data_IF_620007004896
#
_entry.id   IF_620007004896
#
_cell.length_a   1.000
_cell.length_b   1.000
_cell.length_c   1.000
_cell.angle_alpha   90.00
_cell.angle_beta   90.00
_cell.angle_gamma   90.00
#
_symmetry.space_group_name_H-M   'P 1'
#
loop_
_entity.id
_entity.type
_entity.pdbx_description
1 polymer ?
#
# COMPACT_ATOMS: atom_id res chain seq x y z
N UNK A 1 28.85 -3.85 -18.74
CA UNK A 1 27.85 -3.03 -18.06
C UNK A 1 27.12 -4.69 -17.42
N UNK A 2 26.83 -4.99 -16.09
CA UNK A 2 26.14 -6.03 -15.74
C UNK A 2 24.92 -5.74 -15.38
N UNK A 3 23.88 -6.42 -15.78
CA UNK A 3 22.63 -6.34 -15.41
C UNK A 3 22.54 -6.17 -13.95
N UNK A 4 21.60 -5.55 -13.36
CA UNK A 4 21.11 -6.34 -11.73
C UNK A 4 20.77 -6.98 -11.64
N UNK A 5 21.02 -8.15 -11.15
CA UNK A 5 20.24 -9.64 -11.35
C UNK A 5 19.80 -10.00 -10.53
N UNK A 6 19.73 -9.58 -9.27
CA UNK A 6 18.98 -9.81 -8.06
C UNK A 6 17.74 -8.46 -7.19
N UNK A 7 16.67 -8.99 -7.22
CA UNK A 7 15.72 -8.36 -6.20
C UNK A 7 16.11 -7.24 -5.12
N UNK A 8 17.29 -7.70 -4.39
CA UNK A 8 18.29 -6.91 -3.96
C UNK A 8 18.83 -5.67 -4.22
N UNK A 9 19.59 -5.72 -5.53
CA UNK A 9 19.77 -5.36 -6.18
C UNK A 9 18.75 -3.94 -6.77
N UNK A 10 17.69 -4.13 -7.29
CA UNK A 10 16.58 -3.34 -7.38
C UNK A 10 16.35 -2.67 -6.19
N UNK A 11 16.00 -3.18 -5.23
CA UNK A 11 15.74 -2.94 -3.86
C UNK A 11 16.64 -1.41 -3.53
N UNK A 12 17.71 -1.86 -3.59
CA UNK A 12 19.00 -0.56 -3.27
C UNK A 12 19.44 0.15 -4.39
N UNK A 13 18.67 0.02 -5.55
CA UNK A 13 18.80 0.89 -5.98
C UNK A 13 17.63 2.09 -6.20
N UNK A 14 16.83 1.52 -6.17
CA UNK A 14 15.36 2.25 -5.73
C UNK A 14 15.13 2.69 -3.94
N UNK A 15 15.76 2.56 -3.67
CA UNK A 15 16.50 3.02 -1.63
C UNK A 15 16.97 4.12 -2.11
N UNK A 16 18.05 4.62 -3.00
CA UNK A 16 18.94 5.10 -3.18
C UNK A 16 18.31 6.24 -3.50
N UNK A 17 17.51 6.16 -4.22
CA UNK A 17 16.97 7.26 -5.31
C UNK A 17 15.62 8.09 -4.23
N UNK A 18 15.11 6.94 -3.69
CA UNK A 18 13.96 7.72 -2.37
C UNK A 18 15.10 8.53 -1.34
N UNK A 19 16.26 8.36 -1.16
CA UNK A 19 17.13 8.99 0.00
C UNK A 19 17.59 10.49 -0.66
N UNK A 20 17.89 10.21 -2.33
CA UNK A 20 18.29 11.47 -2.95
C UNK A 20 17.20 12.60 -2.56
N UNK A 21 15.72 12.07 -2.65
CA UNK A 21 14.67 12.96 -2.04
C UNK A 21 15.02 13.90 -0.97
N UNK A 22 15.72 13.44 -0.09
CA UNK A 22 15.82 14.34 1.13
C UNK A 22 16.99 15.44 1.21
N UNK A 23 17.66 15.46 0.28
CA UNK A 23 18.94 16.12 0.23
C UNK A 23 18.99 17.25 -1.09
N UNK A 24 17.69 17.23 -1.54
CA UNK A 24 16.98 18.26 -3.01
C UNK A 24 16.08 18.94 -2.38
N UNK A 25 15.59 18.85 -1.79
CA UNK A 25 14.61 20.00 -0.74
C UNK A 25 15.40 21.14 -0.26
N UNK A 26 16.78 21.30 0.27
CA UNK A 26 17.93 22.53 0.57
C UNK A 26 18.08 23.25 -0.89
N UNK A 27 18.08 22.70 -1.65
CA UNK A 27 18.85 23.39 -3.32
C UNK A 27 18.15 23.72 -4.48
N UNK A 28 16.82 23.86 -4.34
CA UNK A 28 16.01 24.16 -5.37
C UNK A 28 15.56 26.16 -4.95
N UNK A 29 16.50 26.83 -5.54
CA UNK A 29 16.14 28.05 -6.02
C UNK A 29 16.64 28.02 -7.34
N UNK A 30 15.50 28.37 -8.32
CA UNK A 30 15.57 29.13 -9.40
C UNK A 30 15.30 28.26 -11.03
N UNK A 31 14.39 28.58 -11.65
CA UNK A 31 14.01 28.72 -13.58
C UNK A 31 13.46 27.43 -13.70
N UNK A 32 12.67 27.55 -14.17
CA UNK A 32 12.06 26.47 -15.26
C UNK A 32 11.41 25.07 -14.97
N UNK A 33 11.36 25.05 -13.82
CA UNK A 33 11.32 23.59 -13.43
C UNK A 33 9.26 23.36 -13.23
N UNK A 34 8.13 24.07 -13.94
CA UNK A 34 6.86 23.90 -14.01
C UNK A 34 6.39 22.66 -14.80
N UNK A 35 7.40 21.96 -15.95
CA UNK A 35 7.01 21.06 -16.38
C UNK A 35 7.57 19.74 -16.41
N UNK A 36 8.91 20.25 -15.78
CA UNK A 36 9.32 18.67 -15.59
C UNK A 36 9.19 18.50 -14.40
N UNK A 37 8.77 18.85 -13.39
CA UNK A 37 8.73 18.62 -11.85
C UNK A 37 6.91 18.10 -11.85
N UNK A 38 6.00 18.07 -13.17
CA UNK A 38 4.99 17.40 -13.01
C UNK A 38 5.17 16.22 -13.42
N UNK A 39 6.12 15.67 -14.57
CA UNK A 39 6.25 14.39 -15.16
C UNK A 39 7.30 13.58 -13.85
N UNK A 40 8.03 14.34 -13.04
CA UNK A 40 8.55 13.41 -12.39
C UNK A 40 7.92 13.55 -10.34
N UNK A 41 7.01 14.36 -10.52
CA UNK A 41 5.81 13.68 -9.28
C UNK A 41 5.21 12.99 -9.70
N UNK A 42 4.82 12.17 -11.00
CA UNK A 42 3.71 11.21 -11.39
C UNK A 42 4.75 10.22 -11.56
N UNK A 43 6.24 10.11 -11.99
CA UNK A 43 6.98 9.24 -12.11
C UNK A 43 7.36 8.62 -10.18
N UNK A 44 7.35 9.84 -9.54
CA UNK A 44 8.36 9.40 -8.29
C UNK A 44 6.42 8.53 -7.59
N UNK A 45 5.39 9.25 -7.39
CA UNK A 45 4.23 8.87 -7.22
C UNK A 45 3.92 7.50 -7.69
N UNK A 46 4.15 7.02 -8.74
CA UNK A 46 4.04 5.64 -9.70
C UNK A 46 5.18 4.90 -8.93
N UNK A 47 6.46 5.17 -8.31
CA UNK A 47 7.68 4.26 -7.69
C UNK A 47 7.14 4.08 -6.26
N UNK A 48 6.55 4.77 -5.85
CA UNK A 48 6.46 4.61 -4.42
C UNK A 48 4.93 3.58 -4.35
N UNK A 49 4.31 4.15 -4.90
CA UNK A 49 2.46 2.84 -4.99
C UNK A 49 3.51 1.67 -5.28
N UNK A 50 4.15 1.39 -6.51
CA UNK A 50 4.72 0.13 -6.48
C UNK A 50 5.23 -0.08 -5.08
N UNK A 51 6.17 0.47 -4.45
CA UNK A 51 6.67 -0.26 -3.39
C UNK A 51 5.78 -0.90 -2.41
N UNK A 52 4.60 0.21 -2.05
CA UNK A 52 3.57 0.18 -1.07
C UNK A 52 2.83 -0.34 -0.94
N UNK A 53 2.63 -1.27 -2.52
CA UNK A 53 2.00 -2.75 -2.65
C UNK A 53 2.40 -4.00 -2.12
N UNK A 54 4.47 -3.60 -2.46
CA UNK A 54 5.53 -4.48 -2.13
C UNK A 54 5.46 -4.96 -0.47
N UNK A 55 5.19 -3.71 0.14
CA UNK A 55 5.13 -3.79 1.21
C UNK A 55 4.05 -4.24 2.10
N UNK A 56 2.79 -4.15 1.86
CA UNK A 56 1.47 -5.12 1.79
C UNK A 56 1.45 -6.41 1.57
N UNK A 57 1.98 -7.15 0.43
CA UNK A 57 2.11 -8.28 0.35
C UNK A 57 3.29 -9.05 1.13
N UNK A 58 4.39 -8.37 1.22
CA UNK A 58 5.70 -8.75 2.77
C UNK A 58 5.22 -8.85 4.02
N UNK A 59 4.03 -7.88 4.15
CA UNK A 59 3.09 -7.36 5.41
C UNK A 59 4.17 -7.13 6.71
N UNK A 60 5.62 -5.98 5.99
CA UNK A 60 6.03 -5.36 7.05
C UNK A 60 5.45 -4.22 7.47
N UNK A 61 5.86 -3.80 8.77
CA UNK A 61 5.26 -2.81 9.80
C UNK A 61 5.80 -1.52 9.21
N UNK A 62 4.96 -0.13 9.76
CA UNK A 62 5.51 0.93 9.44
C UNK A 62 6.72 1.26 9.54
N UNK A 63 7.44 0.64 10.47
CA UNK A 63 9.18 0.94 11.30
C UNK A 63 9.90 0.00 10.07
N UNK A 64 9.60 -1.07 9.47
CA UNK A 64 10.38 -1.82 8.80
C UNK A 64 10.38 -0.94 7.22
N UNK A 65 9.10 -0.34 7.11
CA UNK A 65 8.97 0.33 5.71
C UNK A 65 9.68 1.64 5.63
N UNK A 66 9.64 2.49 6.91
CA UNK A 66 10.69 3.31 7.22
C UNK A 66 12.23 3.12 6.80
N UNK A 67 12.72 2.53 7.66
CA UNK A 67 13.93 1.79 7.34
C UNK A 67 14.23 1.07 5.69
N UNK A 68 13.14 0.48 5.31
CA UNK A 68 13.62 0.60 3.99
C UNK A 68 13.13 1.65 2.73
N UNK A 69 12.93 2.54 3.18
CA UNK A 69 12.71 3.98 2.80
C UNK A 69 14.01 5.23 3.73
N UNK A 70 15.00 4.76 4.44
CA UNK A 70 15.72 5.38 4.94
C UNK A 70 15.26 6.75 5.70
N UNK A 71 14.30 6.67 6.15
CA UNK A 71 13.48 7.90 6.63
C UNK A 71 13.35 7.28 8.61
N UNK A 72 12.75 8.16 8.98
CA UNK A 72 12.88 8.36 10.08
C UNK A 72 10.81 7.98 10.05
N UNK A 73 10.60 7.12 11.25
CA UNK A 73 8.87 6.92 11.16
C UNK A 73 8.37 8.07 10.80
N UNK A 74 8.81 9.16 11.34
CA UNK A 74 7.83 10.19 11.52
C UNK A 74 7.87 11.02 9.70
N UNK A 75 9.10 11.17 9.54
CA UNK A 75 9.34 11.43 8.15
C UNK A 75 8.60 10.93 7.28
N UNK A 76 8.31 9.48 7.53
CA UNK A 76 7.32 8.22 6.40
C UNK A 76 5.91 8.60 6.89
N UNK A 77 5.93 8.79 7.64
CA UNK A 77 4.55 9.17 7.82
C UNK A 77 3.81 10.16 7.02
N UNK A 78 4.63 11.44 7.48
CA UNK A 78 4.28 12.21 6.58
C UNK A 78 4.56 12.16 5.01
N UNK A 79 5.00 11.99 4.52
CA UNK A 79 5.86 11.78 3.18
C UNK A 79 4.27 10.46 2.75
N UNK A 80 4.16 10.43 3.79
CA UNK A 80 2.70 8.95 3.01
C UNK A 80 1.45 9.69 3.01
N UNK A 81 1.23 10.04 4.29
CA UNK A 81 -0.11 11.34 3.69
C UNK A 81 -0.30 12.14 2.89
N UNK A 82 1.17 12.72 2.66
CA UNK A 82 1.44 13.91 1.46
C UNK A 82 0.94 13.32 0.12
N UNK A 83 1.15 11.55 -0.11
CA UNK A 83 1.22 11.10 -1.67
C UNK A 83 -0.40 10.30 -1.11
N UNK A 84 -0.84 10.13 -0.45
CA UNK A 84 -2.34 9.22 0.05
C UNK A 84 -3.31 10.13 0.77
N UNK A 85 -3.23 11.37 0.93
CA UNK A 85 -3.89 11.97 2.34
C UNK A 85 -4.76 10.84 3.15
N UNK A 86 -3.73 10.17 3.35
CA UNK A 86 -4.35 9.18 4.85
C UNK A 86 -3.06 8.53 5.08
N UNK A 87 -3.54 8.48 6.90
CA UNK A 87 -2.37 7.63 7.23
C UNK A 87 -1.99 6.62 7.12
N UNK A 88 -0.80 5.98 7.20
CA UNK A 88 -0.16 4.70 6.78
C UNK A 88 -0.64 3.75 7.70
N UNK A 89 -1.10 3.63 8.19
CA UNK A 89 -1.82 2.47 9.42
C UNK A 89 -3.50 1.83 8.64
N UNK A 90 -4.20 3.27 8.39
CA UNK A 90 -5.64 3.54 7.83
C UNK A 90 -5.41 2.97 6.25
N UNK A 91 -4.05 3.42 5.83
CA UNK A 91 -4.05 3.07 4.31
C UNK A 91 -4.39 1.09 4.17
N UNK A 92 -2.91 1.09 4.61
CA UNK A 92 -2.67 -0.86 4.99
C UNK A 92 -4.18 -1.59 5.31
N UNK A 93 -4.72 -1.00 6.16
CA UNK A 93 -6.03 -1.50 6.79
C UNK A 93 -6.84 -1.57 5.81
N UNK A 94 -7.04 -0.49 4.94
CA UNK A 94 -8.13 -0.37 3.48
C UNK A 94 -7.38 -1.77 2.53
N UNK A 95 -6.28 -1.44 2.01
CA UNK A 95 -5.88 -2.57 1.53
C UNK A 95 -6.21 -4.03 1.52
N UNK A 96 -5.82 -4.29 3.12
CA UNK A 96 -6.47 -5.53 3.74
C UNK A 96 -7.89 -5.71 3.53
N UNK A 97 -8.80 -5.15 3.50
CA UNK A 97 -10.44 -4.98 3.45
C UNK A 97 -10.23 -5.14 1.73
N UNK A 98 -9.74 -4.43 1.26
CA UNK A 98 -10.03 -4.98 -0.97
C UNK A 98 -9.74 -6.45 -0.92
N UNK A 99 -8.41 -6.47 -0.80
CA UNK A 99 -8.25 -8.32 -0.87
C UNK A 99 -9.12 -9.21 -0.18
N UNK A 100 -9.29 -8.85 1.21
CA UNK A 100 -11.01 -9.57 1.65
C UNK A 100 -11.66 -9.76 0.82
N UNK A 101 -12.39 -8.20 0.17
CA UNK A 101 -13.24 -8.69 -0.80
C UNK A 101 -13.45 -9.08 -1.83
N UNK A 102 -12.47 -9.39 -2.48
CA UNK A 102 -11.84 -9.93 -3.60
C UNK A 102 -11.95 -11.23 -3.22
N UNK A 103 -11.05 -11.61 -2.11
CA UNK A 103 -11.52 -13.17 -1.69
C UNK A 103 -12.76 -13.65 -1.54
N UNK A 104 -14.09 -12.79 -0.54
CA UNK A 104 -15.04 -13.46 -0.68
C UNK A 104 -15.86 -13.27 -1.96
N UNK A 105 -15.44 -13.19 -3.04
CA UNK A 105 -16.03 -13.45 -3.83
C UNK A 105 -15.71 -14.45 -5.21
N UNK A 106 -14.01 -14.52 -5.03
CA UNK A 106 -12.97 -15.13 -6.54
C UNK A 106 -13.20 -16.64 -5.90
N UNK A 107 -13.09 -16.82 -4.52
CA UNK A 107 -12.68 -17.93 -3.74
C UNK A 107 -13.86 -18.70 -3.06
N UNK A 108 -14.11 -20.22 -2.92
CA UNK A 108 -15.23 -21.01 -2.05
C UNK A 108 -14.27 -20.95 -0.12
N UNK A 109 -13.91 -19.87 0.34
CA UNK A 109 -13.01 -19.47 1.39
C UNK A 109 -14.52 -19.29 2.66
N UNK A 110 -13.74 -20.15 3.86
CA UNK A 110 -14.61 -19.59 5.23
C UNK A 110 -14.80 -18.25 5.79
N UNK A 111 -14.97 -17.33 6.04
CA UNK A 111 -15.01 -16.06 6.67
C UNK A 111 -13.41 -15.92 7.40
N UNK A 112 -13.29 -16.87 8.16
CA UNK A 112 -12.01 -17.16 9.16
C UNK A 112 -10.81 -17.13 8.36
N UNK A 113 -10.83 -18.31 7.27
CA UNK A 113 -9.67 -18.26 6.25
C UNK A 113 -9.66 -16.62 5.15
N UNK A 114 -10.63 -15.66 4.80
CA UNK A 114 -10.53 -14.63 4.31
C UNK A 114 -9.99 -13.96 5.33
N UNK A 115 -10.16 -13.54 6.82
CA UNK A 115 -9.24 -13.02 7.45
C UNK A 115 -8.33 -13.39 7.85
N UNK A 116 -7.51 -14.77 7.58
CA UNK A 116 -5.96 -15.09 7.64
C UNK A 116 -5.44 -14.50 6.61
N UNK A 117 -6.22 -14.65 5.46
CA UNK A 117 -5.68 -14.39 4.18
C UNK A 117 -5.24 -13.20 3.94
N UNK A 118 -6.18 -12.72 4.07
CA UNK A 118 -6.02 -10.89 4.16
C UNK A 118 -5.33 -10.08 5.15
N UNK A 119 -4.54 -10.93 6.31
CA UNK A 119 -3.50 -10.08 6.93
C UNK A 119 -4.00 -9.84 8.35
N UNK A 120 -5.53 -10.04 8.86
CA UNK A 120 -5.99 -9.38 9.88
C UNK A 120 -5.46 -10.81 10.68
N UNK A 121 -5.06 -10.22 12.20
CA UNK A 121 -4.48 -10.85 13.16
C UNK A 121 -5.47 -11.28 14.27
N UNK A 122 -6.80 -10.52 14.40
CA UNK A 122 -7.59 -10.60 15.11
C UNK A 122 -9.21 -10.38 14.25
N UNK A 123 -10.18 -11.63 14.40
CA UNK A 123 -11.13 -11.42 13.84
C UNK A 123 -12.18 -10.90 14.21
N UNK A 124 -12.47 -10.25 14.92
CA UNK A 124 -13.41 -9.20 15.42
C UNK A 124 -13.16 -8.16 14.67
N UNK A 125 -12.13 -7.51 15.17
CA UNK A 125 -11.60 -6.61 14.35
C UNK A 125 -11.57 -6.22 13.19
N UNK A 126 -11.06 -7.90 12.42
CA UNK A 126 -11.50 -8.05 10.86
C UNK A 126 -13.36 -7.13 10.69
N UNK A 127 -14.01 -8.13 11.25
CA UNK A 127 -15.55 -8.08 10.87
C UNK A 127 -15.58 -6.48 11.12
N UNK A 128 -15.52 -5.72 12.40
CA UNK A 128 -15.58 -4.33 12.59
C UNK A 128 -15.13 -3.64 11.39
N UNK A 129 -13.61 -3.71 10.98
CA UNK A 129 -13.53 -2.72 10.13
C UNK A 129 -14.17 -3.27 8.79
N UNK A 130 -14.35 -4.02 8.19
CA UNK A 130 -15.07 -4.50 7.17
C UNK A 130 -16.45 -3.74 6.68
N UNK A 131 -17.42 -4.00 8.10
CA UNK A 131 -18.57 -3.20 8.19
C UNK A 131 -18.22 -1.52 7.72
N UNK A 132 -17.57 -1.33 8.87
CA UNK A 132 -17.26 0.38 8.67
C UNK A 132 -17.15 0.73 7.18
N UNK A 133 -16.35 -0.31 6.38
CA UNK A 133 -15.98 0.17 5.33
C UNK A 133 -16.77 0.06 3.90
N UNK A 134 -17.22 -1.45 4.06
CA UNK A 134 -18.33 -1.60 3.06
C UNK A 134 -19.96 -1.62 3.62
N UNK A 135 -20.06 -1.16 4.72
CA UNK A 135 -21.79 -1.28 5.57
C UNK A 135 -22.46 -2.86 5.20
N UNK A 136 -21.55 -3.87 5.13
CA UNK A 136 -22.33 -5.07 5.41
C UNK A 136 -21.52 -5.99 6.22
N UNK A 137 -21.69 -6.73 7.02
CA UNK A 137 -20.64 -8.06 7.53
C UNK A 137 -19.87 -8.78 6.19
N UNK A 138 -18.64 -9.50 6.27
CA UNK A 138 -18.02 -10.09 5.49
C UNK A 138 -18.84 -10.95 5.03
N UNK A 139 -19.50 -11.97 5.81
CA UNK A 139 -20.59 -12.82 5.33
C UNK A 139 -22.09 -12.06 4.25
N UNK A 140 -22.59 -10.94 5.11
CA UNK A 140 -23.54 -10.52 4.17
C UNK A 140 -23.03 -9.95 2.85
N UNK A 141 -21.80 -9.48 2.72
CA UNK A 141 -21.57 -9.17 1.62
C UNK A 141 -20.99 -10.09 0.26
N UNK A 142 -20.63 -11.76 1.36
CA UNK A 142 -20.08 -12.63 0.12
C UNK A 142 -21.70 -13.08 -0.11
N UNK A 143 -22.86 -13.39 0.55
CA UNK A 143 -24.06 -13.66 0.12
C UNK A 143 -24.89 -12.69 -0.66
N UNK A 144 -24.65 -11.63 -0.59
CA UNK A 144 -25.21 -10.65 -1.70
C UNK A 144 -25.10 -10.69 -3.17
N UNK A 145 -23.60 -10.64 -3.12
CA UNK A 145 -22.61 -10.52 -4.43
C UNK A 145 -22.34 -11.37 -4.94
N UNK A 146 -21.71 -12.74 -4.08
CA UNK A 146 -21.27 -13.87 -5.21
C UNK A 146 -22.98 -14.80 -5.91
N UNK A 147 -24.24 -14.26 -5.13
CA UNK A 147 -25.30 -14.80 -5.58
C UNK A 147 -25.64 -14.34 -7.44
N UNK A 148 -25.07 -12.70 -6.96
CA UNK A 148 -25.14 -12.08 -8.65
C UNK A 148 -24.49 -12.52 -9.47
N UNK A 149 -23.32 -12.91 -9.03
CA UNK A 149 -21.78 -13.61 -9.82
C UNK A 149 -22.16 -15.09 -11.18
N UNK A 150 -23.07 -15.62 -10.07
CA UNK A 150 -23.79 -16.92 -10.40
C UNK A 150 -24.57 -16.70 -11.42
N UNK A 151 -25.72 -15.87 -10.80
CA UNK A 151 -26.76 -15.62 -11.77
C UNK A 151 -26.66 -14.42 -13.22
N UNK A 152 -25.29 -14.43 -14.26
CA UNK A 152 -25.01 -14.36 -15.36
C UNK A 152 -24.38 -15.55 -16.26
#
# INVERSE_FOLDING_TARGET
>A
MKKPNTHEDLIRTEISILSLFDKETQTERVLSARCINRCNISHRKSLFEKRMTEFIENNYTIEQMSELCNMSVTAFKKRFAEYYELPPHRWIVMQRLHRAAELLLSEDLSIKEVCHRSRFANYSHFIECFRREYGLTPKQYQDRYKARLISR
#
